data_IF_415935436959
#
_entry.id   IF_415935436959
#
_cell.length_a   1.000
_cell.length_b   1.000
_cell.length_c   1.000
_cell.angle_alpha   90.00
_cell.angle_beta   90.00
_cell.angle_gamma   90.00
#
_symmetry.space_group_name_H-M   'P 1'
#
loop_
_entity.id
_entity.type
_entity.pdbx_description
1 polymer ?
#
# COMPACT_ATOMS: atom_id res chain seq x y z
N UNK A 1 15.78 32.16 44.68
CA UNK A 1 15.88 30.85 44.10
C UNK A 1 16.38 29.95 45.51
N UNK A 2 15.95 28.72 44.89
CA UNK A 2 16.17 28.06 46.34
C UNK A 2 17.50 27.19 45.60
N UNK A 3 18.38 26.98 46.76
CA UNK A 3 19.80 26.42 46.22
C UNK A 3 19.71 24.82 46.82
N UNK A 4 19.21 23.70 45.63
CA UNK A 4 19.45 22.78 45.28
C UNK A 4 19.31 21.89 44.09
N UNK A 5 20.42 21.30 43.86
CA UNK A 5 19.75 20.89 42.50
C UNK A 5 19.19 19.58 42.13
N UNK A 6 19.27 18.34 43.59
CA UNK A 6 18.67 17.53 43.43
C UNK A 6 17.10 17.37 43.74
N UNK A 7 16.78 18.62 43.79
CA UNK A 7 14.99 18.94 44.10
C UNK A 7 14.43 19.04 42.64
N UNK A 8 15.18 19.32 41.14
CA UNK A 8 14.65 19.32 39.90
C UNK A 8 14.69 17.65 39.65
N UNK A 9 15.34 16.72 40.09
CA UNK A 9 15.24 15.23 39.83
C UNK A 9 14.93 14.18 40.52
N UNK A 10 13.93 14.83 41.96
CA UNK A 10 13.09 14.31 42.29
C UNK A 10 11.48 14.43 42.53
N UNK A 11 11.47 15.03 41.08
CA UNK A 11 10.10 14.61 40.29
C UNK A 11 9.85 12.99 39.86
N UNK A 12 9.34 12.31 40.20
CA UNK A 12 8.77 11.26 40.40
C UNK A 12 8.29 11.14 38.91
N UNK A 13 8.37 10.66 38.30
CA UNK A 13 7.60 10.09 36.54
C UNK A 13 6.07 10.00 36.36
N UNK A 14 5.65 9.89 37.89
CA UNK A 14 4.21 9.42 37.88
C UNK A 14 3.96 9.59 39.62
N UNK A 15 4.42 11.23 39.73
CA UNK A 15 3.23 12.24 40.46
C UNK A 15 1.79 11.98 40.27
N UNK A 16 1.70 10.95 40.66
CA UNK A 16 -0.26 10.79 40.29
C UNK A 16 -0.87 11.80 41.00
N UNK A 17 -1.25 12.81 41.22
CA UNK A 17 -2.15 13.78 41.92
C UNK A 17 -3.00 14.53 40.71
N UNK A 18 -4.20 14.18 40.28
CA UNK A 18 -5.23 14.82 40.05
C UNK A 18 -4.66 15.55 38.90
N UNK A 19 -4.70 15.17 37.25
CA UNK A 19 -5.06 16.39 36.63
C UNK A 19 -4.99 15.23 35.04
N UNK A 20 -6.24 15.27 35.03
CA UNK A 20 -6.19 14.70 33.20
C UNK A 20 -5.27 14.57 32.41
N UNK A 21 -3.76 13.90 32.64
CA UNK A 21 -3.09 13.31 31.40
C UNK A 21 -4.16 12.74 30.90
N UNK A 22 -4.43 12.85 29.51
CA UNK A 22 -5.30 12.72 28.31
C UNK A 22 -3.62 12.04 27.92
N UNK A 23 -3.64 10.30 28.21
CA UNK A 23 -2.89 9.69 27.46
C UNK A 23 -3.29 9.70 25.84
N UNK A 24 -2.60 10.16 25.33
CA UNK A 24 -2.54 10.60 23.72
C UNK A 24 -3.22 9.25 23.28
N UNK A 25 -4.43 8.56 23.16
CA UNK A 25 -5.61 7.71 22.67
C UNK A 25 -4.88 8.06 21.76
N UNK A 26 -3.93 8.23 20.44
CA UNK A 26 -4.15 7.99 19.42
C UNK A 26 -4.82 6.74 19.36
N UNK A 27 -6.15 6.51 18.92
CA UNK A 27 -6.85 5.82 18.26
C UNK A 27 -5.57 4.97 17.26
N UNK A 28 -5.41 3.90 17.25
CA UNK A 28 -4.86 2.92 16.50
C UNK A 28 -4.89 3.12 14.90
N UNK A 29 -6.35 3.82 14.55
CA UNK A 29 -6.72 4.00 13.71
C UNK A 29 -6.70 5.30 13.05
N UNK A 30 -5.61 6.03 13.50
CA UNK A 30 -5.70 7.48 12.99
C UNK A 30 -4.75 7.93 11.50
N UNK A 31 -4.88 6.56 10.96
CA UNK A 31 -4.10 6.51 9.64
C UNK A 31 -5.65 5.85 8.48
N UNK A 32 -6.27 6.92 8.11
CA UNK A 32 -7.76 6.87 7.42
C UNK A 32 -6.85 6.19 5.71
N UNK A 33 -6.08 5.56 5.31
CA UNK A 33 -5.59 4.48 4.59
C UNK A 33 -6.67 3.97 4.22
N UNK A 34 -7.45 4.43 2.70
CA UNK A 34 -8.40 3.53 2.50
C UNK A 34 -7.58 2.70 0.77
N UNK A 35 -7.20 1.75 1.07
CA UNK A 35 -6.30 0.71 -0.13
C UNK A 35 -7.19 0.85 -1.44
N UNK A 36 -8.63 0.92 -1.41
CA UNK A 36 -9.47 1.08 -2.58
C UNK A 36 -8.80 2.17 -3.68
N UNK A 37 -9.22 3.27 -2.55
CA UNK A 37 -8.82 4.96 -2.84
C UNK A 37 -7.42 4.88 -3.93
N UNK A 38 -6.52 4.32 -2.80
CA UNK A 38 -5.66 4.44 -3.27
C UNK A 38 -5.02 3.72 -4.34
N UNK A 39 -5.48 2.63 -4.76
CA UNK A 39 -5.37 1.52 -5.94
C UNK A 39 -6.67 2.48 -7.41
N UNK A 40 -7.62 3.34 -6.77
CA UNK A 40 -7.91 4.27 -7.73
C UNK A 40 -6.95 5.10 -8.15
N UNK A 41 -6.49 5.80 -6.95
CA UNK A 41 -5.69 6.92 -7.49
C UNK A 41 -4.73 6.61 -8.34
N UNK A 42 -3.93 5.17 -8.12
CA UNK A 42 -2.89 4.82 -9.06
C UNK A 42 -3.33 4.73 -10.74
N UNK A 43 -4.84 4.32 -10.57
CA UNK A 43 -4.89 3.61 -11.76
C UNK A 43 -5.42 5.66 -12.68
N UNK A 44 -5.75 6.39 -12.33
CA UNK A 44 -5.88 8.00 -12.47
C UNK A 44 -4.32 8.19 -12.75
N UNK A 45 -3.44 8.19 -11.92
CA UNK A 45 -2.13 8.13 -12.26
C UNK A 45 -1.56 7.72 -13.47
N UNK A 46 -1.76 6.54 -13.77
CA UNK A 46 -1.32 5.69 -14.93
C UNK A 46 -1.76 6.85 -16.41
N UNK A 47 -3.47 6.81 -16.23
CA UNK A 47 -4.14 7.63 -17.56
C UNK A 47 -3.60 9.22 -17.32
N UNK A 48 -3.30 9.67 -16.45
CA UNK A 48 -2.22 10.70 -16.34
C UNK A 48 -1.47 10.79 -17.77
N UNK A 49 -0.11 9.98 -17.50
CA UNK A 49 0.83 9.40 -18.28
C UNK A 49 0.34 9.03 -19.57
N UNK A 50 -0.93 8.81 -19.88
CA UNK A 50 -1.83 8.50 -21.52
C UNK A 50 -1.63 6.79 -21.45
N UNK A 51 -1.50 6.15 -20.33
CA UNK A 51 -1.61 4.77 -20.56
C UNK A 51 -3.80 4.31 -20.32
N UNK A 52 -4.26 3.39 -20.32
CA UNK A 52 -5.53 2.97 -20.61
C UNK A 52 -5.56 2.71 -19.12
N UNK A 53 -6.90 2.76 -18.68
CA UNK A 53 -7.05 2.17 -16.90
C UNK A 53 -6.65 0.46 -17.07
N UNK A 54 -7.09 -0.57 -17.56
CA UNK A 54 -6.65 -1.58 -17.69
C UNK A 54 -5.47 -1.75 -17.58
N UNK A 55 -4.68 -1.06 -17.64
CA UNK A 55 -2.71 -1.25 -17.69
C UNK A 55 -2.49 -1.02 -16.39
N UNK A 56 -3.28 -1.13 -14.97
CA UNK A 56 -2.69 -0.86 -13.80
C UNK A 56 -3.05 -2.03 -13.07
N UNK A 57 -4.45 -2.78 -13.69
CA UNK A 57 -4.87 -4.00 -13.20
C UNK A 57 -3.56 -5.23 -14.89
N UNK A 58 -3.47 -4.92 -15.22
CA UNK A 58 -2.43 -5.53 -16.31
C UNK A 58 -0.90 -5.54 -15.53
N UNK A 59 -0.53 -4.75 -14.83
CA UNK A 59 0.41 -4.46 -14.16
C UNK A 59 0.43 -5.10 -13.07
N UNK A 60 -0.63 -5.16 -12.15
CA UNK A 60 -0.45 -6.11 -11.08
C UNK A 60 -0.96 -7.68 -11.32
N UNK A 61 -1.55 -8.16 -12.47
CA UNK A 61 -1.67 -9.52 -12.64
C UNK A 61 -0.11 -10.30 -13.63
N UNK A 62 0.49 -9.05 -14.11
CA UNK A 62 2.11 -9.52 -14.38
C UNK A 62 3.04 -9.81 -13.57
N UNK A 63 3.14 -8.84 -12.78
CA UNK A 63 3.81 -9.40 -11.42
C UNK A 63 3.28 -10.27 -10.49
N UNK A 64 2.22 -10.21 -10.29
CA UNK A 64 1.60 -11.51 -9.80
C UNK A 64 2.51 -12.81 -10.30
N UNK A 65 1.97 -12.89 -12.15
CA UNK A 65 2.28 -14.39 -12.66
C UNK A 65 4.03 -14.37 -12.45
N UNK A 66 4.68 -13.22 -12.74
CA UNK A 66 6.25 -13.14 -12.84
C UNK A 66 6.92 -11.97 -11.90
N UNK A 67 6.61 -12.46 -10.47
CA UNK A 67 7.43 -11.64 -9.34
C UNK A 67 8.87 -11.38 -9.62
N UNK A 68 9.57 -10.55 -9.54
CA UNK A 68 10.76 -9.88 -9.24
C UNK A 68 11.63 -10.90 -8.57
N UNK A 69 12.85 -11.30 -9.16
CA UNK A 69 13.82 -12.05 -8.48
C UNK A 69 14.35 -10.91 -7.44
N UNK A 70 14.22 -11.83 -6.00
CA UNK A 70 14.53 -10.90 -4.78
C UNK A 70 16.20 -11.06 -4.55
N UNK A 71 16.67 -9.74 -4.88
CA UNK A 71 18.06 -9.67 -4.75
C UNK A 71 18.25 -9.20 -3.55
N UNK A 72 19.22 -9.31 -2.99
CA UNK A 72 19.42 -8.60 -1.02
C UNK A 72 19.58 -7.29 -1.18
N UNK A 73 18.88 -6.31 -0.19
CA UNK A 73 19.03 -4.92 -0.11
C UNK A 73 18.25 -4.18 -1.53
N UNK A 74 17.65 -4.62 -1.94
CA UNK A 74 16.57 -3.77 -2.87
C UNK A 74 15.45 -3.35 -2.31
N UNK A 75 15.16 -2.33 -1.33
CA UNK A 75 14.12 -1.64 -1.51
C UNK A 75 13.05 -1.38 -2.16
N UNK A 76 13.61 -0.54 -3.53
CA UNK A 76 12.69 -0.46 -3.86
C UNK A 76 11.72 -1.73 -4.70
N UNK A 77 12.52 -3.10 -4.66
CA UNK A 77 11.78 -3.90 -5.55
C UNK A 77 11.02 -4.73 -4.22
N UNK A 78 11.08 -4.50 -2.91
CA UNK A 78 9.85 -4.44 -1.91
C UNK A 78 8.81 -3.61 -1.78
N UNK A 79 9.23 -2.53 -2.11
CA UNK A 79 8.63 -1.77 -2.35
C UNK A 79 7.15 -1.74 -3.23
N UNK A 80 7.57 -1.99 -4.58
CA UNK A 80 6.72 -2.26 -5.34
C UNK A 80 5.85 -3.69 -5.69
N UNK A 81 6.74 -4.44 -4.71
CA UNK A 81 6.48 -5.76 -4.69
C UNK A 81 5.16 -5.62 -3.61
N UNK A 82 5.38 -4.60 -2.89
CA UNK A 82 4.08 -5.00 -1.79
C UNK A 82 3.03 -3.70 -2.52
N UNK A 83 3.69 -2.89 -3.06
CA UNK A 83 2.37 -1.49 -3.47
C UNK A 83 1.52 -2.71 -4.85
N UNK A 84 2.03 -3.57 -5.32
CA UNK A 84 1.43 -4.41 -6.38
C UNK A 84 0.65 -5.60 -6.07
N UNK A 85 0.90 -5.69 -4.87
CA UNK A 85 0.19 -7.01 -4.14
C UNK A 85 -0.82 -7.06 -3.23
N UNK A 86 -2.28 -6.61 -4.04
CA UNK A 86 -3.44 -6.16 -3.55
C UNK A 86 -4.16 -6.95 -1.93
N UNK A 87 -3.55 -8.49 -2.23
CA UNK A 87 -4.35 -9.26 -1.06
C UNK A 87 -3.60 -9.30 0.31
N UNK A 88 -2.23 -8.24 0.20
CA UNK A 88 -2.00 -7.41 1.66
C UNK A 88 -2.76 -6.40 2.31
N UNK A 89 -3.62 -5.96 1.58
CA UNK A 89 -4.37 -4.85 1.93
C UNK A 89 -5.93 -6.03 2.10
N UNK A 90 -6.65 -5.28 3.18
CA UNK A 90 -8.19 -5.24 3.53
C UNK A 90 -8.57 -4.52 2.59
N UNK A 91 -9.11 -4.66 1.37
CA UNK A 91 -9.56 -3.94 0.73
C UNK A 91 -11.16 -4.29 0.43
N UNK A 92 -11.65 -3.20 1.27
CA UNK A 92 -13.10 -3.35 1.70
C UNK A 92 -14.05 -2.16 0.81
N UNK A 93 -14.81 -2.65 0.01
CA UNK A 93 -15.97 -1.41 -0.80
C UNK A 93 -16.67 -1.55 0.19
N UNK A 94 -17.02 -0.15 -0.07
CA UNK A 94 -17.87 0.81 0.63
C UNK A 94 -19.49 -0.34 0.27
N UNK A 95 -19.78 -1.02 -0.35
CA UNK A 95 -20.60 -1.53 -0.83
C UNK A 95 -20.42 -2.99 -0.46
N UNK A 96 -20.44 -3.34 1.14
CA UNK A 96 -20.30 -4.43 1.41
C UNK A 96 -21.39 -5.95 1.19
N UNK A 97 -21.66 -5.38 0.38
CA UNK A 97 -23.21 -6.08 0.22
C UNK A 97 -23.27 -7.00 -1.33
N UNK A 98 -22.48 -6.49 -2.14
CA UNK A 98 -21.49 -7.44 -3.43
C UNK A 98 -20.54 -8.53 -2.87
N UNK A 99 -20.68 -9.85 -3.15
CA UNK A 99 -19.96 -10.76 -3.03
C UNK A 99 -18.92 -11.21 -4.09
N UNK A 100 -18.38 -10.26 -4.62
CA UNK A 100 -17.61 -9.76 -5.43
C UNK A 100 -16.37 -9.63 -5.45
N UNK A 101 -15.19 -10.16 -5.57
CA UNK A 101 -14.11 -10.06 -5.34
C UNK A 101 -13.56 -8.07 -5.99
N UNK A 102 -12.94 -7.34 -5.29
CA UNK A 102 -12.61 -6.27 -5.57
C UNK A 102 -11.48 -6.83 -7.02
N UNK A 103 -11.81 -5.75 -7.86
CA UNK A 103 -11.07 -5.65 -9.31
C UNK A 103 -9.27 -6.39 -9.32
N UNK A 104 -8.79 -5.52 -8.07
CA UNK A 104 -7.54 -5.60 -7.95
C UNK A 104 -7.01 -7.18 -7.71
N UNK A 105 -7.76 -7.76 -6.43
CA UNK A 105 -7.25 -8.75 -5.98
C UNK A 105 -7.75 -10.00 -6.89
N UNK A 106 -8.69 -9.62 -8.49
CA UNK A 106 -8.92 -10.25 -9.12
C UNK A 106 -7.54 -10.28 -10.14
N UNK A 107 -7.22 -9.40 -10.52
CA UNK A 107 -5.92 -9.59 -11.23
C UNK A 107 -4.87 -9.97 -10.37
N UNK A 108 -4.55 -9.79 -9.66
CA UNK A 108 -3.32 -10.81 -8.73
C UNK A 108 -3.78 -12.33 -8.76
N UNK A 109 -4.92 -12.63 -8.19
CA UNK A 109 -5.13 -13.97 -8.75
C UNK A 109 -5.52 -14.94 -10.02
N UNK A 110 -5.55 -13.86 -11.17
CA UNK A 110 -5.35 -14.17 -12.18
C UNK A 110 -4.07 -14.21 -12.87
N UNK A 111 -3.36 -13.44 -12.33
CA UNK A 111 -1.52 -13.61 -12.15
C UNK A 111 -1.24 -14.92 -11.74
N UNK A 112 -1.15 -14.89 -10.60
CA UNK A 112 -0.82 -16.24 -9.62
C UNK A 112 -1.39 -17.32 -10.09
N UNK A 113 -2.51 -17.54 -10.83
CA UNK A 113 -3.06 -18.84 -11.32
C UNK A 113 -2.40 -19.06 -12.78
N UNK A 114 -1.16 -18.33 -13.39
CA UNK A 114 -0.74 -18.13 -14.31
C UNK A 114 -1.64 -17.63 -15.61
N UNK A 115 -2.63 -17.02 -15.55
CA UNK A 115 -3.62 -16.56 -17.05
C UNK A 115 -2.34 -15.62 -17.65
N UNK A 116 -2.81 -15.51 -18.89
CA UNK A 116 -1.83 -14.75 -19.79
C UNK A 116 -2.44 -13.04 -19.61
N UNK A 117 -2.10 -12.30 -18.86
CA UNK A 117 -2.79 -10.88 -18.55
C UNK A 117 -2.91 -10.22 -19.94
N UNK A 118 -1.70 -10.43 -20.39
CA UNK A 118 -2.34 -9.55 -22.26
C UNK A 118 -3.63 -10.04 -22.75
N UNK A 119 -4.26 -10.86 -22.59
CA UNK A 119 -5.53 -11.06 -23.32
C UNK A 119 -6.58 -10.89 -22.13
N UNK A 120 -5.99 -11.16 -21.15
CA UNK A 120 -7.14 -10.71 -20.07
C UNK A 120 -7.35 -8.93 -20.28
N UNK A 121 -6.28 -8.18 -20.55
CA UNK A 121 -6.66 -6.54 -20.38
C UNK A 121 -6.16 -6.10 -21.95
N UNK A 122 -6.64 -6.35 -23.40
CA UNK A 122 -6.29 -6.12 -24.51
C UNK A 122 -6.41 -4.71 -24.71
N UNK A 123 -7.19 -4.20 -23.95
CA UNK A 123 -6.79 -2.55 -23.73
C UNK A 123 -5.55 -1.75 -23.74
N UNK A 124 -4.84 -2.41 -22.62
CA UNK A 124 -3.75 -1.92 -22.49
C UNK A 124 -2.46 -2.16 -23.30
N UNK A 125 -2.40 -1.44 -24.38
CA UNK A 125 -1.17 -1.92 -25.06
C UNK A 125 0.58 -1.69 -24.86
N UNK A 126 0.27 -0.94 -24.18
CA UNK A 126 1.79 -0.78 -23.59
C UNK A 126 1.78 -0.87 -21.95
N UNK A 127 2.55 -1.57 -21.56
CA UNK A 127 2.70 -2.10 -19.71
C UNK A 127 3.61 -0.91 -19.37
N UNK A 128 2.76 -0.44 -17.97
CA UNK A 128 3.71 0.64 -17.33
C UNK A 128 4.75 -0.15 -16.71
N UNK A 129 4.67 -1.14 -16.07
CA UNK A 129 5.86 -1.78 -15.86
C UNK A 129 7.43 -1.70 -16.71
N UNK A 130 7.25 -2.11 -17.97
CA UNK A 130 8.36 -1.61 -18.98
C UNK A 130 8.74 -0.27 -18.87
N UNK A 131 8.30 0.57 -18.39
CA UNK A 131 8.86 1.69 -17.68
C UNK A 131 9.84 1.92 -16.54
N UNK A 132 9.33 0.74 -15.67
CA UNK A 132 10.16 0.85 -14.26
C UNK A 132 11.35 0.13 -14.62
N UNK A 133 11.23 -1.23 -15.69
CA UNK A 133 12.44 -1.56 -15.73
C UNK A 133 13.98 -0.97 -16.34
N UNK A 134 13.56 0.24 -17.03
CA UNK A 134 14.78 0.94 -17.24
C UNK A 134 15.74 1.74 -15.93
N UNK A 135 15.06 1.71 -14.95
CA UNK A 135 15.66 2.00 -13.25
C UNK A 135 16.13 0.71 -12.62
N UNK A 136 15.91 -0.40 -13.65
CA UNK A 136 16.51 -1.30 -12.87
C UNK A 136 17.81 -2.67 -13.71
N UNK A 137 18.64 -1.56 -14.43
CA UNK A 137 19.59 -2.37 -15.35
C UNK A 137 20.57 -1.57 -14.59
#
# INVERSE_FOLDING_TARGET
MPFNLSSFYMAPIWASRNNEISKRQTNENDYDFNPLEFYRSLESIIESYGFDKSCWKRSICELARHPFERIDDNWLIDLVTFVMTPSQFKIISAHEAEEQPNPYNLAEHLGRSGKLCHHLYPKCKNDPLNMLTIVFE
#
